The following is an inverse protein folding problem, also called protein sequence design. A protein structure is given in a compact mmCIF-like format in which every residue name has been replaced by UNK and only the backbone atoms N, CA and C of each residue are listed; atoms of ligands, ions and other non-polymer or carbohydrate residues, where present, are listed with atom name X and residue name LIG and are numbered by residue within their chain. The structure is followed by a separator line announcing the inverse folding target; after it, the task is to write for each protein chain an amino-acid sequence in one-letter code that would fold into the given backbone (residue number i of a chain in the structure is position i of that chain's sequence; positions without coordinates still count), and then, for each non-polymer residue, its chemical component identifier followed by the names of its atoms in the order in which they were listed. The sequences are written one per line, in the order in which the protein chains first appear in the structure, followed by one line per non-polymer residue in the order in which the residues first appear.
data_IF_115676876333
#
_entry.id   IF_115676876333
#
_cell.length_a   1.000
_cell.length_b   1.000
_cell.length_c   1.000
_cell.angle_alpha   90.00
_cell.angle_beta   90.00
_cell.angle_gamma   90.00
#
_symmetry.space_group_name_H-M   'P 1'
#
loop_
_entity.id
_entity.type
_entity.pdbx_description
1 polymer ?
#
# COMPACT_ATOMS: atom_id res chain seq x y z
N UNK A 1 7.18 -67.49 -15.91
CA UNK A 1 6.07 -66.83 -15.00
C UNK A 1 6.77 -65.22 -14.45
N UNK A 2 6.39 -64.55 -14.97
CA UNK A 2 5.55 -63.53 -14.81
C UNK A 2 6.10 -62.42 -13.88
N UNK A 3 6.63 -61.32 -14.53
CA UNK A 3 7.00 -59.96 -14.07
C UNK A 3 5.54 -59.83 -13.07
N UNK A 4 5.70 -58.89 -12.11
CA UNK A 4 4.49 -58.43 -11.35
C UNK A 4 4.94 -56.64 -10.54
N UNK A 5 5.05 -55.70 -11.97
CA UNK A 5 4.90 -54.44 -11.47
C UNK A 5 3.97 -54.51 -10.82
N UNK A 6 3.63 -53.53 -9.45
CA UNK A 6 2.67 -52.94 -9.59
C UNK A 6 2.19 -51.64 -8.64
N UNK A 7 3.07 -50.77 -8.83
CA UNK A 7 2.36 -49.90 -8.78
C UNK A 7 2.08 -49.06 -7.35
N UNK A 8 3.40 -48.62 -6.87
CA UNK A 8 3.38 -47.56 -6.08
C UNK A 8 3.47 -46.63 -6.84
N UNK A 9 2.34 -46.49 -7.67
CA UNK A 9 1.77 -45.26 -7.73
C UNK A 9 1.88 -44.18 -6.69
N UNK A 10 3.23 -43.57 -6.28
CA UNK A 10 3.22 -42.57 -5.45
C UNK A 10 2.39 -41.36 -6.07
N UNK A 11 1.07 -41.39 -5.61
CA UNK A 11 0.54 -39.79 -6.12
C UNK A 11 1.01 -39.14 -4.80
N UNK A 12 1.97 -38.30 -4.76
CA UNK A 12 2.25 -37.07 -4.96
C UNK A 12 1.17 -36.29 -5.53
N UNK A 13 0.08 -36.48 -5.08
CA UNK A 13 -0.81 -35.10 -5.50
C UNK A 13 0.14 -33.76 -5.05
N UNK A 14 0.80 -32.89 -6.04
CA UNK A 14 1.20 -31.77 -5.81
C UNK A 14 0.25 -31.63 -5.48
N UNK A 15 0.23 -30.81 -4.32
CA UNK A 15 -0.77 -29.63 -3.39
C UNK A 15 -0.63 -28.72 -4.31
N UNK A 16 -1.33 -28.29 -5.36
CA UNK A 16 -1.16 -27.68 -7.12
C UNK A 16 -1.87 -25.94 -6.10
N UNK A 17 -0.49 -25.59 -5.10
CA UNK A 17 -0.49 -24.42 -4.74
C UNK A 17 -1.09 -23.27 -5.92
N UNK A 18 -2.54 -22.65 -5.24
CA UNK A 18 -3.33 -21.94 -6.05
C UNK A 18 -2.50 -20.68 -6.65
N UNK A 19 -2.78 -20.44 -8.08
CA UNK A 19 -1.85 -19.37 -8.83
C UNK A 19 -1.66 -18.30 -7.66
N UNK A 20 -0.78 -17.76 -8.05
CA UNK A 20 0.00 -16.38 -7.04
C UNK A 20 -0.75 -15.33 -7.63
N UNK A 21 -1.94 -14.41 -6.86
CA UNK A 21 -3.29 -13.47 -7.43
C UNK A 21 -2.54 -11.85 -7.61
N UNK A 22 -1.73 -12.13 -8.90
CA UNK A 22 -1.28 -11.16 -8.84
C UNK A 22 -1.85 -10.23 -9.68
N UNK A 23 -2.95 -10.57 -11.00
CA UNK A 23 -3.88 -9.64 -11.25
C UNK A 23 -4.64 -8.94 -10.69
N UNK A 24 -5.40 -9.69 -9.62
CA UNK A 24 -6.44 -8.25 -8.58
C UNK A 24 -5.18 -7.68 -7.92
N UNK A 25 -3.96 -8.33 -7.63
CA UNK A 25 -3.52 -7.91 -6.92
C UNK A 25 -2.88 -5.80 -7.47
N UNK A 26 -2.22 -6.22 -8.88
CA UNK A 26 -2.15 -5.07 -9.64
C UNK A 26 -2.99 -4.04 -9.59
N UNK A 27 -4.53 -4.14 -10.19
CA UNK A 27 -6.09 -3.79 -9.79
C UNK A 27 -6.06 -3.37 -8.54
N UNK A 28 -5.79 -3.86 -7.23
CA UNK A 28 -6.10 -3.31 -6.23
C UNK A 28 -4.59 -2.01 -5.49
N UNK A 29 -4.12 -2.41 -6.75
CA UNK A 29 -2.48 -0.96 -5.96
C UNK A 29 -2.89 0.27 -7.35
N UNK A 30 -3.51 0.04 -8.09
CA UNK A 30 -3.86 0.98 -9.14
C UNK A 30 -4.51 1.97 -8.39
N UNK A 31 -6.15 1.52 -8.21
CA UNK A 31 -7.12 1.68 -7.51
C UNK A 31 -6.64 2.73 -6.09
N UNK A 32 -5.74 1.99 -5.26
CA UNK A 32 -5.49 2.79 -4.10
C UNK A 32 -4.39 3.78 -4.17
N UNK A 33 -3.52 3.51 -5.31
CA UNK A 33 -2.63 4.61 -5.60
C UNK A 33 -3.18 6.21 -6.72
N UNK A 34 -4.35 6.14 -7.38
CA UNK A 34 -5.22 6.54 -8.07
C UNK A 34 -6.16 7.64 -6.66
N UNK A 35 -6.92 6.80 -6.25
CA UNK A 35 -7.63 7.32 -4.86
C UNK A 35 -6.19 8.33 -4.06
N UNK A 36 -5.74 7.90 -3.94
CA UNK A 36 -4.45 8.59 -3.47
C UNK A 36 -3.57 10.12 -4.25
N UNK A 37 -3.59 9.77 -5.30
CA UNK A 37 -3.25 10.57 -6.26
C UNK A 37 -4.17 12.25 -6.31
N UNK A 38 -5.53 11.68 -6.36
CA UNK A 38 -7.01 12.33 -6.30
C UNK A 38 -6.98 13.02 -5.22
N UNK A 39 -6.57 12.70 -3.85
CA UNK A 39 -7.04 12.76 -2.76
C UNK A 39 -5.93 14.06 -2.36
N UNK A 40 -4.89 13.85 -2.67
CA UNK A 40 -3.49 15.03 -2.68
C UNK A 40 -4.01 16.49 -3.84
N UNK A 41 -4.38 15.89 -5.23
CA UNK A 41 -4.95 16.82 -6.11
C UNK A 41 -5.48 17.88 -5.10
N UNK A 42 -7.12 17.05 -4.92
CA UNK A 42 -8.47 17.93 -4.07
C UNK A 42 -7.38 19.11 -2.91
N UNK A 43 -6.42 18.08 -1.99
CA UNK A 43 -5.66 18.90 -0.78
C UNK A 43 -4.71 20.08 -1.21
N UNK A 44 -4.04 19.93 -2.66
CA UNK A 44 -3.32 21.10 -3.21
C UNK A 44 -3.39 21.61 -4.00
N UNK A 45 -4.85 21.63 -4.61
CA UNK A 45 -5.36 22.61 -5.63
C UNK A 45 -5.49 24.10 -5.27
N UNK A 46 -5.65 24.63 -3.93
CA UNK A 46 -5.89 25.95 -3.89
C UNK A 46 -4.35 26.45 -3.78
N UNK A 47 -3.57 25.61 -3.63
CA UNK A 47 -1.87 26.18 -3.99
C UNK A 47 -1.21 26.54 -5.60
N UNK A 48 -2.16 25.48 -6.53
CA UNK A 48 -1.88 25.67 -7.56
C UNK A 48 -2.38 27.08 -8.26
N UNK A 49 -3.87 27.27 -7.78
CA UNK A 49 -4.14 28.82 -8.46
C UNK A 49 -3.54 29.90 -7.69
N UNK A 50 -3.28 29.66 -6.64
CA UNK A 50 -2.56 31.01 -5.74
C UNK A 50 -1.66 30.32 -4.48
N UNK A 51 -0.62 30.52 -4.78
CA UNK A 51 0.63 30.16 -3.44
C UNK A 51 0.19 30.95 -2.17
N UNK A 52 -0.22 32.20 -2.52
CA UNK A 52 -0.45 32.95 -1.04
C UNK A 52 -2.15 33.44 -0.58
N UNK A 53 -2.91 32.52 -0.96
CA UNK A 53 -4.29 32.49 -0.50
C UNK A 53 -4.32 31.36 0.65
N UNK A 54 -5.64 32.39 1.72
CA UNK A 54 -5.76 31.54 2.80
C UNK A 54 -5.83 30.39 2.94
N UNK A 55 -6.56 29.76 1.66
CA UNK A 55 -7.52 28.23 1.31
C UNK A 55 -5.62 27.86 0.95
N UNK A 56 -4.80 27.90 0.31
CA UNK A 56 -3.22 27.27 0.28
C UNK A 56 -2.47 27.02 1.97
N UNK A 57 -2.66 28.23 2.47
CA UNK A 57 -2.14 27.95 4.11
C UNK A 57 -2.88 27.45 4.43
N UNK A 58 -4.46 26.91 4.78
CA UNK A 58 -4.68 26.17 5.40
C UNK A 58 -4.24 24.33 4.80
N UNK A 59 -3.84 24.70 3.34
CA UNK A 59 -4.26 23.15 3.06
C UNK A 59 -2.51 22.85 3.45
N UNK A 60 -1.71 23.82 3.54
CA UNK A 60 -0.40 23.49 4.31
C UNK A 60 -0.06 23.07 5.38
N UNK A 61 -1.28 23.74 6.41
CA UNK A 61 -1.53 23.64 7.67
C UNK A 61 -1.47 21.99 7.90
N UNK A 62 -1.32 21.36 8.91
CA UNK A 62 -1.82 20.30 9.46
C UNK A 62 -1.18 19.22 8.44
N UNK A 63 0.21 18.87 9.49
CA UNK A 63 1.38 17.85 8.41
C UNK A 63 0.65 16.57 8.06
N UNK A 64 -0.92 16.07 8.76
CA UNK A 64 -0.65 14.38 9.43
C UNK A 64 -2.67 14.01 8.87
N UNK A 65 -3.36 15.33 8.45
CA UNK A 65 -4.61 14.61 8.09
C UNK A 65 -4.58 13.85 7.00
N UNK A 66 -3.74 13.78 6.40
CA UNK A 66 -4.27 12.67 5.07
C UNK A 66 -3.75 11.53 4.85
N UNK A 67 -3.04 10.75 6.06
CA UNK A 67 -2.81 9.96 6.57
C UNK A 67 -3.07 9.31 7.66
N UNK A 68 -2.58 9.62 8.78
CA UNK A 68 -2.79 9.51 9.94
C UNK A 68 -3.87 10.39 10.37
N UNK A 69 -4.45 11.19 10.36
CA UNK A 69 -5.97 11.84 11.34
C UNK A 69 -5.08 12.48 12.77
N UNK A 70 -4.41 13.55 13.00
CA UNK A 70 -4.18 13.93 14.24
C UNK A 70 -4.46 15.44 14.91
N UNK A 71 -4.32 15.70 15.38
CA UNK A 71 -4.78 17.14 16.10
C UNK A 71 -3.35 18.21 15.97
N UNK A 72 -3.59 19.63 15.54
CA UNK A 72 -4.69 19.79 15.35
C UNK A 72 -5.14 19.24 13.56
N UNK A 73 -6.45 19.13 13.39
CA UNK A 73 -7.41 18.27 11.99
C UNK A 73 -8.52 19.41 11.66
N UNK A 74 -8.27 19.65 10.71
CA UNK A 74 -9.26 20.66 9.68
C UNK A 74 -9.43 19.66 8.54
N UNK A 75 -10.40 19.19 8.32
CA UNK A 75 -11.23 18.22 7.11
C UNK A 75 -11.20 18.84 5.61
N UNK A 76 -10.51 18.54 4.75
CA UNK A 76 -10.56 18.57 3.47
C UNK A 76 -11.73 17.12 3.05
N UNK A 77 -13.05 17.43 3.87
CA UNK A 77 -13.86 16.14 3.51
C UNK A 77 -13.74 15.30 2.48
N UNK A 78 -13.39 15.65 1.22
CA UNK A 78 -12.83 15.06 -0.10
C UNK A 78 -11.96 14.38 -0.68
N UNK A 79 -10.49 14.71 0.00
CA UNK A 79 -9.63 14.43 0.26
C UNK A 79 -9.31 13.11 0.90
N UNK A 80 -10.13 13.59 2.50
CA UNK A 80 -9.87 12.81 3.45
C UNK A 80 -10.76 11.41 3.11
N UNK A 81 -12.02 11.41 2.86
CA UNK A 81 -12.59 9.95 2.23
C UNK A 81 -11.68 9.15 0.81
N UNK A 82 -11.63 10.03 0.01
CA UNK A 82 -10.87 9.40 -0.78
C UNK A 82 -9.37 8.41 -0.07
N UNK A 83 -8.50 9.12 1.03
CA UNK A 83 -7.67 8.35 1.44
C UNK A 83 -7.90 7.60 2.34
N UNK A 84 -9.58 7.70 3.23
CA UNK A 84 -9.88 6.04 3.56
C UNK A 84 -9.70 5.29 2.70
N UNK A 85 -10.48 5.29 1.23
CA UNK A 85 -11.13 4.65 0.47
C UNK A 85 -9.49 3.89 0.08
N UNK A 86 -8.70 4.37 -0.13
CA UNK A 86 -7.23 3.99 -0.91
C UNK A 86 -6.83 3.35 0.54
N UNK A 87 -6.87 3.57 1.72
CA UNK A 87 -6.74 2.38 2.44
C UNK A 87 -7.41 1.01 3.32
N UNK A 88 -8.67 1.04 2.98
CA UNK A 88 -9.66 0.07 2.78
C UNK A 88 -9.05 -0.79 1.47
N UNK A 89 -8.87 -0.42 0.45
CA UNK A 89 -8.34 -0.83 -0.80
C UNK A 89 -7.16 -1.47 -0.56
N UNK A 90 -5.99 -1.30 0.16
CA UNK A 90 -5.21 -1.62 0.51
C UNK A 90 -5.27 -2.86 1.71
N UNK A 91 -5.94 -2.31 2.38
CA UNK A 91 -6.74 -3.77 3.48
C UNK A 91 -6.95 -4.76 2.77
N UNK A 92 -7.88 -4.60 1.71
CA UNK A 92 -8.58 -6.06 0.67
C UNK A 92 -7.40 -6.55 0.09
N UNK A 93 -6.43 -5.69 -0.30
CA UNK A 93 -4.56 -5.98 -1.02
C UNK A 93 -4.41 -6.95 0.09
N UNK A 94 -3.97 -6.57 1.43
CA UNK A 94 -3.11 -7.44 2.27
C UNK A 94 -3.77 -8.66 2.69
N UNK A 95 -4.99 -8.71 2.95
CA UNK A 95 -6.20 -10.20 2.89
C UNK A 95 -5.95 -10.89 1.91
N UNK A 96 -6.31 -10.23 0.63
CA UNK A 96 -5.82 -11.41 -0.78
C UNK A 96 -4.69 -11.74 -0.37
N UNK A 97 -3.61 -11.37 -0.08
CA UNK A 97 -2.16 -12.15 0.10
C UNK A 97 -2.05 -12.56 1.63
N UNK A 98 -2.60 -12.67 2.99
CA UNK A 98 -3.44 -13.43 3.88
C UNK A 98 -3.66 -14.85 3.91
N UNK A 99 -4.68 -14.78 2.55
CA UNK A 99 -5.60 -15.79 2.38
C UNK A 99 -4.72 -16.63 1.18
N UNK A 100 -4.07 -16.10 -0.11
CA UNK A 100 -2.77 -16.58 -0.26
C UNK A 100 -1.68 -17.73 0.14
N UNK A 101 -0.56 -16.49 1.40
CA UNK A 101 0.02 -17.01 2.41
C UNK A 101 -0.26 -18.02 3.46
N UNK A 102 -1.38 -18.29 3.39
CA UNK A 102 -2.15 -19.48 4.23
C UNK A 102 -0.74 -20.52 4.34
N UNK A 103 -0.19 -21.13 4.08
CA UNK A 103 0.93 -22.14 4.17
C UNK A 103 1.91 -21.94 4.93
N UNK A 104 2.27 -20.48 4.80
CA UNK A 104 2.96 -19.61 5.84
C UNK A 104 2.49 -18.62 6.97
N UNK A 105 2.35 -19.36 8.30
CA UNK A 105 1.87 -18.73 9.51
C UNK A 105 2.67 -17.17 9.09
N UNK A 106 3.85 -17.11 9.44
CA UNK A 106 4.72 -15.82 9.20
C UNK A 106 4.08 -14.52 8.29
N UNK A 107 4.22 -14.95 7.15
CA UNK A 107 3.43 -14.40 6.04
C UNK A 107 2.05 -13.87 5.74
N UNK A 108 1.35 -14.89 6.45
CA UNK A 108 -0.26 -14.70 6.73
C UNK A 108 -0.45 -13.67 7.89
N UNK A 109 0.58 -13.93 8.69
CA UNK A 109 0.02 -12.87 10.33
C UNK A 109 0.88 -11.75 9.74
N UNK A 110 2.09 -11.86 9.40
CA UNK A 110 2.62 -10.46 9.10
C UNK A 110 1.56 -9.27 8.04
N UNK A 111 0.87 -10.15 6.97
CA UNK A 111 -0.20 -9.36 6.29
C UNK A 111 -1.44 -8.96 6.71
N UNK A 112 -2.00 -9.53 7.93
CA UNK A 112 -2.84 -9.34 8.42
C UNK A 112 -2.60 -8.03 9.55
N UNK A 113 -1.54 -8.26 10.18
CA UNK A 113 -1.38 -6.92 10.71
C UNK A 113 -1.19 -5.97 9.48
N UNK A 114 -0.83 -5.84 8.56
CA UNK A 114 -0.71 -4.64 7.33
C UNK A 114 -1.90 -4.19 7.67
N UNK A 115 -3.10 -5.58 6.97
CA UNK A 115 -4.63 -5.24 6.56
C UNK A 115 -5.34 -4.54 7.87
N UNK A 116 -5.12 -4.94 8.90
CA UNK A 116 -5.76 -4.00 10.05
C UNK A 116 -5.00 -2.85 10.79
N UNK A 117 -3.61 -2.64 10.29
CA UNK A 117 -3.01 -1.57 10.09
C UNK A 117 -3.61 -0.04 9.44
N UNK A 118 -3.98 -0.72 7.99
CA UNK A 118 -4.67 0.07 6.79
C UNK A 118 -6.33 0.23 7.84
N UNK A 119 -6.80 -0.72 7.92
CA UNK A 119 -8.27 -0.73 8.63
C UNK A 119 -8.49 0.53 9.98
N UNK A 120 -7.56 0.33 10.76
CA UNK A 120 -7.54 1.52 11.36
C UNK A 120 -7.33 2.66 11.36
N UNK A 121 -6.81 2.85 10.04
CA UNK A 121 -6.36 4.09 9.76
C UNK A 121 -7.24 4.63 8.31
N UNK A 122 -7.76 3.87 7.63
CA UNK A 122 -9.02 4.26 7.29
C UNK A 122 -10.44 4.57 7.37
N UNK A 123 -10.03 3.69 8.99
CA UNK A 123 -11.49 3.83 10.25
C UNK A 123 -11.03 5.38 10.41
N UNK A 124 -10.29 5.46 11.21
CA UNK A 124 -9.37 6.51 12.04
C UNK A 124 -10.18 8.15 10.72
N UNK A 125 -9.72 8.47 9.74
CA UNK A 125 -9.84 9.26 8.46
C UNK A 125 -11.32 9.21 7.97
N UNK A 126 -12.48 8.25 8.04
CA UNK A 126 -13.31 8.22 7.61
C UNK A 126 -14.04 8.79 9.24
N UNK A 127 -14.16 8.11 10.25
CA UNK A 127 -14.64 9.10 11.34
C UNK A 127 -14.07 10.57 11.40
N UNK A 128 -13.51 10.77 11.09
CA UNK A 128 -12.71 12.51 11.46
C UNK A 128 -13.41 13.29 10.74
N UNK A 129 -13.69 12.69 9.26
CA UNK A 129 -14.52 13.36 7.83
C UNK A 129 -15.92 13.02 8.55
N UNK A 130 -16.79 12.38 8.82
CA UNK A 130 -17.74 12.34 9.24
C UNK A 130 -18.24 12.49 10.50
N UNK A 131 -17.52 13.18 11.49
CA UNK A 131 -17.77 13.73 13.15
C UNK A 131 -16.95 14.75 12.71
N UNK A 132 -16.74 15.58 12.04
CA UNK A 132 -16.17 17.01 11.72
C UNK A 132 -15.05 17.43 13.09
N UNK A 133 -14.24 15.85 12.42
CA UNK A 133 -13.19 16.31 13.87
C UNK A 133 -13.50 16.12 15.18
N UNK A 134 -14.56 15.26 15.86
CA UNK A 134 -14.66 14.84 16.77
C UNK A 134 -14.54 13.42 17.26
N UNK A 135 -14.37 12.59 16.35
CA UNK A 135 -13.69 11.46 16.31
C UNK A 135 -12.80 10.98 15.58
N UNK A 136 -11.89 9.95 15.91
CA UNK A 136 -10.82 9.26 14.83
C UNK A 136 -9.72 10.67 14.63
N UNK A 137 -9.78 11.47 14.86
CA UNK A 137 -8.08 12.52 15.36
C UNK A 137 -7.70 12.08 16.66
N UNK A 138 -6.08 11.89 16.16
CA UNK A 138 -5.17 11.14 17.38
C UNK A 138 -4.21 12.77 17.75
N UNK A 139 -3.94 12.31 19.39
CA UNK A 139 -3.39 13.13 19.92
C UNK A 139 -1.92 12.35 19.09
N UNK A 140 -0.88 13.59 19.30
CA UNK A 140 0.87 13.52 18.44
C UNK A 140 1.51 12.16 18.47
N UNK A 141 1.35 11.66 19.82
CA UNK A 141 2.04 10.38 20.16
C UNK A 141 1.43 9.34 19.74
N UNK A 142 0.25 8.50 19.83
CA UNK A 142 -0.24 7.88 19.39
C UNK A 142 -0.52 7.79 17.56
N UNK A 143 -0.49 9.06 16.81
CA UNK A 143 -0.64 9.09 15.64
C UNK A 143 0.95 8.83 15.56
N UNK A 144 1.88 9.03 16.01
CA UNK A 144 3.45 8.65 15.64
C UNK A 144 3.70 7.20 15.56
N UNK A 145 3.12 6.78 16.64
CA UNK A 145 3.26 5.18 16.94
C UNK A 145 2.21 4.61 15.89
N UNK A 146 0.74 4.83 15.32
CA UNK A 146 0.03 4.35 14.75
C UNK A 146 1.05 4.46 12.90
N UNK A 147 1.43 5.48 12.76
CA UNK A 147 1.93 5.73 11.59
C UNK A 147 3.46 5.06 11.37
N UNK A 148 4.35 4.63 12.76
CA UNK A 148 5.30 3.79 12.49
C UNK A 148 4.46 2.08 12.38
N UNK A 149 3.54 1.98 12.65
CA UNK A 149 2.75 0.95 12.83
C UNK A 149 2.58 0.55 10.60
N UNK A 150 1.98 1.24 10.73
CA UNK A 150 1.63 1.59 9.06
C UNK A 150 2.67 1.31 8.17
N UNK A 151 3.56 1.96 8.56
CA UNK A 151 4.94 2.07 7.63
C UNK A 151 5.58 0.44 7.48
N UNK A 152 5.69 0.00 9.05
CA UNK A 152 6.60 -1.15 9.10
C UNK A 152 6.16 -2.34 8.63
N UNK A 153 4.03 -2.33 9.37
CA UNK A 153 3.89 -3.51 9.12
C UNK A 153 3.74 -4.03 6.99
N UNK A 154 3.10 -3.22 6.41
CA UNK A 154 3.25 -3.05 4.83
C UNK A 154 4.40 -3.81 4.43
N UNK A 155 5.71 -3.28 4.81
CA UNK A 155 6.91 -3.64 5.00
C UNK A 155 7.47 -5.17 5.06
N UNK A 156 7.28 -5.53 6.35
CA UNK A 156 7.51 -6.63 6.78
C UNK A 156 6.76 -7.23 6.20
N UNK A 157 5.29 -7.56 5.74
CA UNK A 157 4.71 -8.43 4.97
C UNK A 157 5.33 -9.02 3.36
N UNK A 158 5.73 -7.10 2.62
CA UNK A 158 6.51 -7.42 1.51
C UNK A 158 7.39 -8.29 1.63
N UNK A 159 8.76 -8.22 2.71
CA UNK A 159 9.86 -9.01 2.95
C UNK A 159 9.13 -10.44 2.97
N UNK A 160 7.99 -10.55 3.63
CA UNK A 160 8.22 -11.90 3.67
C UNK A 160 7.86 -12.43 2.25
N UNK A 161 6.92 -11.98 1.40
CA UNK A 161 6.29 -12.63 0.32
C UNK A 161 7.48 -12.37 -0.62
N UNK A 162 8.43 -11.58 -0.65
CA UNK A 162 9.78 -11.95 -1.47
C UNK A 162 10.55 -12.93 -1.06
N UNK A 163 10.42 -13.18 0.12
CA UNK A 163 11.40 -14.18 0.13
C UNK A 163 10.82 -15.62 0.19
N UNK A 164 9.63 -15.72 -0.02
CA UNK A 164 8.13 -16.48 -0.80
C UNK A 164 8.21 -16.86 -1.45
N UNK A 165 8.39 -15.63 -2.56
CA UNK A 165 8.29 -15.83 -4.48
C UNK A 165 9.26 -16.47 -5.00
N UNK A 166 8.84 -17.51 -5.92
CA UNK A 166 9.69 -18.56 -6.53
C UNK A 166 9.63 -17.76 -7.84
N UNK A 167 9.68 -16.26 -8.01
CA UNK A 167 9.60 -16.02 -9.41
C UNK A 167 10.40 -15.08 -9.39
N UNK A 168 11.25 -14.62 -10.19
CA UNK A 168 12.26 -13.52 -10.73
C UNK A 168 11.61 -11.80 -10.66
N UNK A 169 10.52 -12.18 -11.01
CA UNK A 169 9.10 -10.97 -11.50
C UNK A 169 9.08 -10.46 -10.61
N UNK A 170 8.76 -11.55 -9.27
CA UNK A 170 7.38 -11.63 -8.35
C UNK A 170 8.60 -10.99 -7.15
N UNK A 171 9.60 -11.53 -7.05
CA UNK A 171 10.31 -10.54 -6.30
C UNK A 171 10.53 -9.48 -6.43
N UNK A 172 10.72 -8.87 -7.97
CA UNK A 172 11.32 -7.62 -8.41
C UNK A 172 10.57 -7.05 -8.00
N UNK A 173 8.57 -7.14 -8.16
CA UNK A 173 7.78 -6.20 -7.91
C UNK A 173 7.19 -6.28 -6.32
N UNK A 174 8.00 -7.45 -5.53
CA UNK A 174 8.20 -6.95 -4.21
C UNK A 174 8.81 -6.42 -3.96
N UNK A 175 10.10 -6.27 -4.33
CA UNK A 175 11.58 -5.02 -4.45
C UNK A 175 11.17 -3.36 -4.05
N UNK A 176 10.24 -3.45 -5.64
CA UNK A 176 9.91 -2.35 -5.84
C UNK A 176 8.91 -1.66 -4.67
N UNK A 177 7.76 -2.45 -3.93
CA UNK A 177 6.75 -2.44 -3.24
C UNK A 177 7.71 -2.14 -2.02
N UNK A 178 8.45 -2.66 -1.39
CA UNK A 178 9.26 -2.44 -0.54
C UNK A 178 10.16 -1.05 -0.26
N UNK A 179 11.02 -0.68 -1.45
CA UNK A 179 11.44 0.45 -1.53
C UNK A 179 10.44 1.55 -1.49
N UNK A 180 9.74 1.54 -2.40
CA UNK A 180 8.44 2.71 -2.82
C UNK A 180 7.55 2.57 -1.35
N UNK A 181 7.33 1.79 -0.45
CA UNK A 181 6.19 1.85 0.42
C UNK A 181 7.15 2.93 1.67
N UNK A 182 8.47 2.47 1.59
CA UNK A 182 9.63 3.21 2.61
C UNK A 182 9.28 4.57 2.10
N UNK A 183 10.08 4.79 0.42
CA UNK A 183 9.83 6.23 0.55
C UNK A 183 8.77 7.07 0.57
N UNK A 184 7.90 6.62 -0.19
CA UNK A 184 6.63 7.15 -0.04
C UNK A 184 5.91 6.95 1.24
N UNK A 185 6.14 6.22 2.29
CA UNK A 185 5.79 6.60 3.42
C UNK A 185 5.67 8.08 4.04
N UNK A 186 4.26 8.58 4.59
CA UNK A 186 4.47 10.01 5.53
C UNK A 186 5.34 10.75 6.09
N UNK A 187 6.00 9.18 6.73
CA UNK A 187 7.34 9.38 7.96
C UNK A 187 8.41 9.49 7.06
N UNK A 188 8.76 9.33 5.99
CA UNK A 188 10.01 9.40 5.34
C UNK A 188 9.64 10.59 4.28
N UNK A 189 8.00 10.75 3.27
CA UNK A 189 8.02 12.37 2.82
C UNK A 189 8.36 13.33 4.39
N UNK A 190 7.89 13.26 5.40
CA UNK A 190 8.20 14.41 6.53
C UNK A 190 9.73 14.32 6.46
N UNK A 191 10.48 12.67 6.83
CA UNK A 191 11.91 13.25 7.01
C UNK A 191 12.62 13.69 6.05
N UNK A 192 12.72 13.51 4.96
CA UNK A 192 13.07 13.84 3.14
C UNK A 192 12.53 15.29 2.92
N UNK A 193 11.33 15.55 3.26
CA UNK A 193 11.18 16.92 3.11
C UNK A 193 11.17 18.30 4.32
N UNK A 194 11.49 17.66 5.72
CA UNK A 194 11.25 18.39 6.71
C UNK A 194 12.99 18.91 6.84
N UNK A 195 13.88 18.80 5.86
CA UNK A 195 15.48 19.46 5.66
C UNK A 195 15.24 21.20 6.34
N UNK A 196 15.13 21.40 7.48
CA UNK A 196 15.37 22.30 8.06
C UNK A 196 14.53 23.41 8.97
N UNK A 197 13.46 22.89 9.31
CA UNK A 197 12.28 23.49 10.27
C UNK A 197 11.89 22.83 11.24
N UNK A 198 12.11 22.31 12.23
CA UNK A 198 11.60 21.59 13.59
C UNK A 198 10.27 22.09 14.15
N UNK A 199 9.41 23.03 13.88
CA UNK A 199 8.71 23.73 14.65
C UNK A 199 7.27 24.13 13.47
N UNK A 200 7.22 23.76 12.21
CA UNK A 200 6.19 24.13 11.62
C UNK A 200 5.30 23.00 11.36
N UNK A 201 3.75 23.50 11.85
CA UNK A 201 2.71 22.17 11.31
C UNK A 201 2.37 21.93 9.93
N UNK A 202 3.20 22.46 9.11
CA UNK A 202 2.78 22.69 7.70
C UNK A 202 3.71 21.72 6.78
N UNK A 203 2.78 20.97 6.49
CA UNK A 203 2.64 19.94 4.59
C UNK A 203 3.76 20.54 3.73
N UNK A 204 4.48 20.12 3.10
CA UNK A 204 4.83 20.70 1.97
C UNK A 204 4.29 20.10 0.90
N UNK A 205 4.12 21.58 0.46
CA UNK A 205 3.26 21.39 -1.32
C UNK A 205 3.30 19.80 -2.18
N UNK A 206 2.57 19.14 -2.40
CA UNK A 206 2.81 17.54 -3.09
C UNK A 206 2.87 16.87 -2.36
N UNK A 207 2.66 16.86 -0.78
CA UNK A 207 2.67 15.58 0.24
C UNK A 207 1.43 14.57 -0.23
N UNK A 208 1.62 13.67 -0.24
CA UNK A 208 0.62 12.08 -0.83
C UNK A 208 0.67 11.90 -2.24
N UNK A 209 1.38 12.68 -2.92
CA UNK A 209 1.36 12.42 -4.50
C UNK A 209 2.24 11.20 -4.67
N UNK A 210 3.74 11.18 -3.98
CA UNK A 210 4.62 10.40 -3.43
C UNK A 210 3.82 8.69 -3.22
N UNK A 211 3.27 8.54 -2.24
CA UNK A 211 3.04 7.28 -1.83
C UNK A 211 2.01 6.97 -2.85
N UNK A 212 0.90 7.96 -3.15
CA UNK A 212 0.31 7.49 -4.86
C UNK A 212 0.54 7.33 -5.72
N UNK A 213 1.33 7.67 -6.19
CA UNK A 213 2.50 7.68 -7.55
C UNK A 213 2.76 5.94 -6.83
N UNK A 214 3.85 5.73 -5.97
CA UNK A 214 4.48 4.59 -5.79
C UNK A 214 3.18 3.10 -5.96
N UNK A 215 2.49 3.59 -5.41
CA UNK A 215 1.55 2.32 -5.18
C UNK A 215 0.62 1.69 -7.40
N UNK A 216 1.03 3.51 -7.73
CA UNK A 216 0.45 2.61 -9.33
C UNK A 216 1.71 2.26 -10.10
N UNK A 217 2.84 2.86 -9.43
CA UNK A 217 3.97 1.91 -10.22
C UNK A 217 4.22 0.97 -9.65
N UNK A 218 3.98 0.10 -8.64
CA UNK A 218 3.96 -0.88 -8.43
C UNK A 218 3.03 -1.42 -8.81
N UNK A 219 1.76 -1.30 -9.05
CA UNK A 219 0.85 -2.26 -9.62
C UNK A 219 0.81 -2.48 -11.02
N UNK A 220 1.62 -1.63 -11.70
CA UNK A 220 2.14 -1.69 -12.98
C UNK A 220 3.43 -2.93 -13.31
N UNK A 221 4.32 -2.88 -11.91
CA UNK A 221 4.91 -3.97 -11.98
C UNK A 221 4.64 -5.70 -11.94
N UNK A 222 3.60 -5.72 -11.21
CA UNK A 222 2.46 -6.64 -10.53
C UNK A 222 1.82 -7.19 -11.55
N UNK A 223 1.24 -6.14 -12.52
CA UNK A 223 0.97 -6.59 -14.32
C UNK A 223 1.66 -7.41 -14.47
N UNK A 224 3.12 -6.68 -14.91
CA UNK A 224 4.44 -7.35 -15.74
C UNK A 224 4.27 -8.97 -15.28
N UNK A 225 4.41 -8.82 -13.33
CA UNK A 225 4.45 -9.96 -13.00
C UNK A 225 3.32 -11.18 -13.30
N UNK A 226 2.16 -10.94 -13.52
CA UNK A 226 1.33 -11.42 -13.65
C UNK A 226 1.12 -12.04 -15.13
N UNK A 227 1.81 -11.47 -16.16
CA UNK A 227 1.90 -11.88 -17.28
C UNK A 227 3.10 -12.95 -17.53
N UNK A 228 2.74 -14.06 -17.99
CA UNK A 228 3.58 -15.50 -18.52
C UNK A 228 4.35 -14.77 -19.49
N UNK A 229 5.40 -14.45 -20.09
CA UNK A 229 5.68 -14.66 -21.47
C UNK A 229 5.40 -15.59 -22.42
N UNK A 230 4.47 -15.36 -23.44
CA UNK A 230 3.94 -16.54 -24.19
C UNK A 230 5.20 -16.38 -25.05
N UNK A 231 6.47 -17.41 -24.33
CA UNK A 231 7.40 -17.61 -25.26
C UNK A 231 6.92 -18.36 -26.18
N UNK A 232 6.89 -17.98 -27.47
CA UNK A 232 6.53 -18.73 -29.04
C UNK A 232 7.69 -20.15 -28.85
N UNK A 233 7.05 -21.32 -29.18
CA UNK A 233 7.51 -22.56 -29.35
C UNK A 233 8.56 -21.78 -30.75
N UNK A 234 9.87 -21.76 -30.00
CA UNK A 234 10.65 -22.40 -31.32
C UNK A 234 10.66 -24.26 -31.95
N UNK A 235 9.59 -23.75 -32.97
CA UNK A 235 9.60 -24.88 -33.59
C UNK A 235 10.79 -25.49 -34.55
N UNK A 236 11.40 -25.84 -33.90
CA UNK A 236 12.44 -26.96 -34.49
C UNK A 236 13.02 -26.35 -36.34
N UNK A 237 13.79 -26.03 -36.00
CA UNK A 237 14.90 -26.10 -37.56
C UNK A 237 14.55 -27.54 -37.73
N UNK A 238 15.15 -27.14 -39.34
CA UNK A 238 15.03 -28.13 -40.39
C UNK A 238 16.63 -27.81 -40.38
#
# INVERSE_FOLDING_TARGET
MTTGDGERVAMRVTEETAPAPWAPTAILLVVAGTALILAAGIRWQPCVVDLDSLACVAAQDHLRDYGIVSAPFEPILGAVVLAALASFVMAGFWLLWASWAAASRTAMVACLVAAASAVVVGTGQLLAAVTDAALGVLEWVPASVLGLIAVLAPIVASIALLVLSPSRRGRLAWTVLIVGSFLGSQIAEFVLLSNLFLASHDSPIGTGFLPGGVLVISGCLFVIAATKRAGAPLSTLP
#
